data_IF_674640137445
#
_entry.id   IF_674640137445
#
_cell.length_a   1.000
_cell.length_b   1.000
_cell.length_c   1.000
_cell.angle_alpha   90.00
_cell.angle_beta   90.00
_cell.angle_gamma   90.00
#
_symmetry.space_group_name_H-M   'P 1'
#
loop_
_entity.id
_entity.type
_entity.pdbx_description
1 polymer ?
2 non-polymer ?
3 non-polymer ?
4 non-polymer ?
5 non-polymer ?
6 water ?
#
# COMPACT_ATOMS: atom_id res chain seq x y z
N UNK A 1 -21.66 13.89 -0.95
CA UNK A 1 -20.40 14.63 -1.32
C UNK A 1 -19.43 13.69 -2.10
N UNK A 2 -18.21 14.17 -2.35
CA UNK A 2 -17.14 13.29 -2.84
C UNK A 2 -16.29 12.71 -1.69
N UNK A 3 -16.77 11.64 -1.08
CA UNK A 3 -16.03 10.85 -0.12
C UNK A 3 -14.77 10.19 -0.64
N UNK A 4 -13.81 9.94 0.24
CA UNK A 4 -12.57 9.30 -0.15
C UNK A 4 -11.86 8.78 1.06
N UNK A 5 -10.90 7.88 0.82
CA UNK A 5 -10.09 7.27 1.82
C UNK A 5 -8.67 7.51 1.44
N UNK A 6 -7.91 8.11 2.35
CA UNK A 6 -6.49 8.32 2.16
C UNK A 6 -5.79 7.58 3.26
N UNK A 7 -4.72 6.89 2.88
CA UNK A 7 -4.00 6.02 3.74
C UNK A 7 -2.56 6.39 3.77
N UNK A 8 -2.04 6.50 5.00
CA UNK A 8 -0.66 6.81 5.21
C UNK A 8 -0.10 5.63 5.96
N UNK A 9 0.92 4.98 5.40
CA UNK A 9 1.57 3.83 6.03
C UNK A 9 3.06 4.01 6.09
N UNK A 10 3.74 3.03 6.63
CA UNK A 10 5.18 3.09 6.82
C UNK A 10 5.45 2.57 8.19
N UNK A 11 6.72 2.37 8.52
CA UNK A 11 7.08 1.89 9.84
C UNK A 11 7.01 2.96 10.92
N UNK A 12 7.34 2.58 12.14
CA UNK A 12 7.40 3.49 13.19
C UNK A 12 8.47 4.58 12.90
N UNK A 13 8.29 5.72 13.55
CA UNK A 13 9.28 6.85 13.46
C UNK A 13 9.36 7.59 12.12
N UNK A 14 8.40 7.29 11.22
CA UNK A 14 8.34 7.84 9.91
C UNK A 14 7.48 9.12 9.85
N UNK A 15 6.86 9.50 10.96
CA UNK A 15 6.03 10.66 11.04
C UNK A 15 4.66 10.57 10.47
N UNK A 16 4.04 9.39 10.55
CA UNK A 16 2.75 9.20 9.94
C UNK A 16 1.67 10.06 10.62
N UNK A 17 1.68 10.11 11.93
CA UNK A 17 0.67 10.91 12.62
C UNK A 17 0.87 12.44 12.32
N UNK A 18 2.12 12.88 12.23
CA UNK A 18 2.45 14.23 11.86
C UNK A 18 1.88 14.56 10.47
N UNK A 19 1.99 13.61 9.53
CA UNK A 19 1.42 13.82 8.20
C UNK A 19 -0.06 13.86 8.25
N UNK A 20 -0.64 13.00 9.05
CA UNK A 20 -2.07 13.01 9.22
C UNK A 20 -2.59 14.40 9.71
N UNK A 21 -1.95 14.92 10.77
CA UNK A 21 -2.33 16.17 11.34
C UNK A 21 -2.01 17.33 10.35
N UNK A 22 -0.90 17.25 9.60
CA UNK A 22 -0.69 18.24 8.49
C UNK A 22 -1.89 18.29 7.60
N UNK A 23 -2.44 17.12 7.27
CA UNK A 23 -3.58 17.16 6.39
C UNK A 23 -4.81 17.67 7.03
N UNK A 24 -5.06 17.26 8.26
CA UNK A 24 -6.20 17.81 8.95
C UNK A 24 -6.12 19.36 8.98
N UNK A 25 -4.96 19.89 9.36
CA UNK A 25 -4.82 21.35 9.51
C UNK A 25 -5.15 22.12 8.22
N UNK A 26 -4.75 21.58 7.08
CA UNK A 26 -5.16 22.11 5.79
C UNK A 26 -6.64 22.20 5.64
N UNK A 27 -7.36 21.15 6.00
CA UNK A 27 -8.82 21.18 5.92
C UNK A 27 -9.43 22.15 6.88
N UNK A 28 -8.83 22.26 8.05
CA UNK A 28 -9.32 23.21 9.06
C UNK A 28 -9.16 24.69 8.57
N UNK A 29 -8.13 25.01 7.82
CA UNK A 29 -8.02 26.35 7.29
C UNK A 29 -9.15 26.69 6.33
N UNK A 30 -9.72 25.71 5.64
CA UNK A 30 -10.90 25.91 4.84
C UNK A 30 -12.18 25.69 5.57
N UNK A 31 -12.13 25.73 6.89
CA UNK A 31 -13.28 25.67 7.75
C UNK A 31 -14.04 24.34 7.73
N UNK A 32 -13.41 23.31 7.23
CA UNK A 32 -14.03 21.98 7.33
C UNK A 32 -13.98 21.47 8.72
N UNK A 33 -15.06 20.81 9.12
CA UNK A 33 -15.10 20.18 10.40
C UNK A 33 -14.39 18.82 10.37
N UNK A 34 -13.54 18.61 11.33
CA UNK A 34 -12.60 17.53 11.42
C UNK A 34 -12.75 16.82 12.71
N UNK A 35 -12.80 15.49 12.66
CA UNK A 35 -12.93 14.68 13.85
C UNK A 35 -11.77 13.74 13.90
N UNK A 36 -11.07 13.69 15.00
CA UNK A 36 -9.89 12.82 15.14
C UNK A 36 -10.17 11.68 16.14
N UNK A 37 -10.08 10.45 15.66
CA UNK A 37 -10.28 9.26 16.46
C UNK A 37 -8.93 8.60 16.74
N UNK A 38 -8.60 8.46 18.03
CA UNK A 38 -7.37 7.82 18.48
C UNK A 38 -7.76 6.52 19.17
N UNK A 39 -6.77 5.69 19.34
CA UNK A 39 -6.93 4.43 20.01
C UNK A 39 -6.73 4.58 21.52
N UNK A 40 -7.67 4.00 22.24
CA UNK A 40 -7.87 4.13 23.67
C UNK A 40 -6.70 3.75 24.49
N UNK A 41 -6.10 2.58 24.23
CA UNK A 41 -4.94 2.09 24.96
C UNK A 41 -3.62 2.79 24.62
N UNK A 42 -3.67 3.82 23.79
CA UNK A 42 -2.49 4.42 23.20
C UNK A 42 -1.93 5.51 24.09
N UNK A 43 -0.61 5.46 24.30
CA UNK A 43 0.11 6.41 25.17
C UNK A 43 1.48 6.69 24.53
N UNK A 58 -5.85 20.47 18.15
CA UNK A 58 -6.79 20.82 19.21
C UNK A 58 -8.21 20.86 18.64
N UNK A 59 -8.53 19.91 17.73
CA UNK A 59 -9.89 19.72 17.24
C UNK A 59 -10.70 18.56 17.89
N UNK A 60 -12.00 18.49 17.57
CA UNK A 60 -12.93 17.39 18.11
C UNK A 60 -12.33 16.01 18.03
N UNK A 61 -12.28 15.30 19.15
CA UNK A 61 -11.65 14.00 19.21
C UNK A 61 -12.13 13.12 20.31
N UNK A 62 -11.75 11.86 20.18
CA UNK A 62 -12.29 10.85 20.97
C UNK A 62 -11.22 9.76 20.91
N UNK A 63 -11.19 9.00 21.98
CA UNK A 63 -10.37 7.84 22.14
C UNK A 63 -11.27 6.70 22.33
N UNK A 64 -11.10 5.64 21.55
CA UNK A 64 -11.98 4.48 21.61
C UNK A 64 -11.12 3.26 21.39
N UNK A 65 -11.68 2.09 21.66
CA UNK A 65 -10.98 0.83 21.50
C UNK A 65 -11.52 0.15 20.30
N UNK A 66 -12.73 0.51 19.89
CA UNK A 66 -13.10 0.26 18.48
C UNK A 66 -14.02 1.29 17.89
N UNK A 67 -14.18 1.24 16.61
CA UNK A 67 -14.86 2.30 15.90
C UNK A 67 -16.32 2.31 16.06
N UNK A 68 -16.87 1.16 16.40
CA UNK A 68 -18.29 1.02 16.65
C UNK A 68 -18.62 1.91 17.88
N UNK A 69 -17.71 2.08 18.82
CA UNK A 69 -17.98 2.98 19.97
C UNK A 69 -18.08 4.48 19.71
N UNK A 70 -17.84 4.90 18.48
CA UNK A 70 -17.96 6.28 18.08
C UNK A 70 -19.40 6.56 17.79
N UNK A 71 -20.19 5.53 17.60
CA UNK A 71 -21.58 5.71 17.26
C UNK A 71 -21.71 6.37 15.93
N UNK A 72 -22.65 7.29 15.85
CA UNK A 72 -22.88 8.02 14.63
C UNK A 72 -22.36 9.44 14.72
N UNK A 73 -21.57 9.71 15.74
CA UNK A 73 -20.97 11.01 15.95
C UNK A 73 -20.15 11.51 14.78
N UNK A 74 -19.50 10.60 14.07
CA UNK A 74 -18.76 10.89 12.86
C UNK A 74 -19.53 11.55 11.75
N UNK A 75 -20.84 11.39 11.69
CA UNK A 75 -21.65 12.03 10.69
C UNK A 75 -21.71 13.53 10.78
N UNK A 76 -21.33 14.12 11.92
CA UNK A 76 -21.30 15.55 12.05
C UNK A 76 -20.07 16.26 11.45
N UNK A 77 -19.21 15.55 10.75
CA UNK A 77 -17.97 16.17 10.29
C UNK A 77 -17.73 15.92 8.80
N UNK A 78 -16.98 16.83 8.16
CA UNK A 78 -16.55 16.69 6.81
C UNK A 78 -15.38 15.68 6.68
N UNK A 79 -14.47 15.67 7.63
CA UNK A 79 -13.18 14.97 7.57
C UNK A 79 -13.05 14.17 8.85
N UNK A 80 -12.73 12.88 8.70
CA UNK A 80 -12.52 11.93 9.80
C UNK A 80 -11.11 11.42 9.68
N UNK A 81 -10.32 11.59 10.74
CA UNK A 81 -8.93 11.15 10.81
C UNK A 81 -8.82 10.06 11.84
N UNK A 82 -8.20 8.95 11.48
CA UNK A 82 -8.09 7.77 12.31
C UNK A 82 -6.62 7.53 12.47
N UNK A 83 -6.13 7.61 13.71
CA UNK A 83 -4.74 7.41 13.96
C UNK A 83 -4.48 5.99 14.51
N UNK A 84 -3.34 5.39 14.20
CA UNK A 84 -3.02 4.02 14.70
C UNK A 84 -4.08 2.98 14.22
N UNK A 85 -4.41 3.06 12.95
CA UNK A 85 -5.48 2.26 12.39
C UNK A 85 -5.31 0.75 12.58
N UNK A 86 -4.06 0.29 12.64
CA UNK A 86 -3.82 -1.12 12.79
C UNK A 86 -4.41 -1.69 14.12
N UNK A 87 -4.72 -0.87 15.12
CA UNK A 87 -5.29 -1.34 16.39
C UNK A 87 -6.80 -1.54 16.33
N UNK A 88 -7.48 -1.10 15.28
CA UNK A 88 -8.92 -1.15 15.28
C UNK A 88 -9.33 -2.33 14.44
N UNK A 89 -10.08 -3.27 15.03
CA UNK A 89 -10.41 -4.42 14.26
C UNK A 89 -11.42 -4.17 13.17
N UNK A 90 -12.20 -3.12 13.21
CA UNK A 90 -13.24 -2.98 12.18
C UNK A 90 -12.97 -1.77 11.30
N UNK A 91 -11.72 -1.43 11.08
CA UNK A 91 -11.38 -0.17 10.42
C UNK A 91 -11.70 -0.08 8.96
N UNK A 92 -11.54 -1.17 8.21
CA UNK A 92 -11.86 -1.07 6.76
C UNK A 92 -13.33 -0.76 6.53
N UNK A 93 -14.18 -1.47 7.23
CA UNK A 93 -15.58 -1.29 7.06
C UNK A 93 -16.03 0.13 7.50
N UNK A 94 -15.47 0.59 8.61
CA UNK A 94 -15.76 1.96 9.09
C UNK A 94 -15.40 2.99 8.06
N UNK A 95 -14.20 2.89 7.53
CA UNK A 95 -13.76 3.85 6.55
C UNK A 95 -14.56 3.83 5.30
N UNK A 96 -14.92 2.62 4.83
CA UNK A 96 -15.80 2.55 3.66
C UNK A 96 -17.20 3.12 3.92
N UNK A 97 -17.78 2.80 5.07
CA UNK A 97 -19.08 3.40 5.42
C UNK A 97 -19.02 4.93 5.44
N UNK A 98 -17.95 5.45 6.02
CA UNK A 98 -17.84 6.90 6.11
C UNK A 98 -17.60 7.50 4.76
N UNK A 99 -16.67 6.93 3.97
CA UNK A 99 -16.43 7.51 2.65
C UNK A 99 -17.65 7.37 1.77
N UNK A 100 -18.42 6.29 1.89
CA UNK A 100 -19.73 6.24 1.11
C UNK A 100 -20.72 7.34 1.50
N UNK A 101 -20.67 7.83 2.75
CA UNK A 101 -21.48 8.94 3.14
C UNK A 101 -20.90 10.27 2.73
N UNK A 102 -19.83 10.29 2.01
CA UNK A 102 -19.27 11.58 1.56
C UNK A 102 -18.16 12.15 2.46
N UNK A 103 -17.68 11.41 3.45
CA UNK A 103 -16.56 11.91 4.22
C UNK A 103 -15.23 11.73 3.54
N UNK A 104 -14.33 12.68 3.81
CA UNK A 104 -12.88 12.49 3.61
C UNK A 104 -12.33 11.79 4.84
N UNK A 105 -11.81 10.60 4.65
CA UNK A 105 -11.33 9.77 5.68
C UNK A 105 -9.83 9.58 5.49
N UNK A 106 -9.08 9.83 6.54
CA UNK A 106 -7.63 9.87 6.48
C UNK A 106 -7.20 8.93 7.58
N UNK A 107 -6.37 7.98 7.24
CA UNK A 107 -5.96 6.96 8.18
C UNK A 107 -4.45 6.92 8.20
N UNK A 108 -3.86 6.91 9.40
CA UNK A 108 -2.45 6.51 9.52
C UNK A 108 -2.43 5.18 10.20
N UNK A 109 -1.52 4.33 9.77
CA UNK A 109 -1.38 2.98 10.26
C UNK A 109 -0.06 2.37 9.88
N UNK A 110 0.42 1.46 10.74
CA UNK A 110 1.43 0.51 10.36
C UNK A 110 0.84 -0.47 9.31
N UNK A 111 1.53 -0.65 8.21
CA UNK A 111 1.21 -1.68 7.26
C UNK A 111 1.77 -3.04 7.74
N UNK A 112 2.89 -3.03 8.44
CA UNK A 112 3.62 -4.23 8.84
C UNK A 112 3.88 -4.25 10.32
N UNK A 113 3.91 -5.47 10.90
CA UNK A 113 4.21 -5.63 12.32
C UNK A 113 5.69 -5.85 12.42
N UNK A 114 6.16 -6.06 13.62
CA UNK A 114 7.61 -6.23 13.85
C UNK A 114 8.25 -7.47 13.21
N UNK A 115 7.43 -8.38 12.69
CA UNK A 115 7.93 -9.54 11.96
C UNK A 115 7.79 -9.35 10.48
N UNK A 116 7.39 -8.16 10.05
CA UNK A 116 7.18 -7.81 8.67
C UNK A 116 6.01 -8.49 8.06
N UNK A 117 5.06 -8.85 8.89
CA UNK A 117 3.82 -9.45 8.40
C UNK A 117 2.76 -8.35 8.39
N UNK A 118 1.86 -8.42 7.43
CA UNK A 118 0.87 -7.38 7.29
C UNK A 118 -0.21 -7.37 8.31
N UNK A 119 -0.69 -6.17 8.64
CA UNK A 119 -1.95 -6.03 9.34
C UNK A 119 -3.01 -6.13 8.28
N UNK A 120 -3.83 -7.15 8.40
CA UNK A 120 -4.73 -7.57 7.33
C UNK A 120 -5.75 -6.51 6.98
N UNK A 121 -6.21 -5.86 8.02
CA UNK A 121 -7.24 -4.85 7.85
C UNK A 121 -6.69 -3.61 7.05
N UNK A 122 -5.40 -3.35 7.20
CA UNK A 122 -4.73 -2.23 6.53
C UNK A 122 -4.54 -2.60 5.05
N UNK A 123 -4.25 -3.87 4.83
CA UNK A 123 -4.31 -4.46 3.47
C UNK A 123 -5.63 -4.17 2.77
N UNK A 124 -6.74 -4.47 3.42
CA UNK A 124 -8.04 -4.12 2.89
C UNK A 124 -8.12 -2.67 2.57
N UNK A 125 -7.57 -1.84 3.46
CA UNK A 125 -7.70 -0.42 3.16
C UNK A 125 -6.89 -0.04 1.92
N UNK A 126 -5.73 -0.65 1.72
CA UNK A 126 -4.97 -0.27 0.55
C UNK A 126 -5.85 -0.39 -0.69
N UNK A 127 -6.58 -1.49 -0.79
CA UNK A 127 -7.44 -1.75 -1.99
C UNK A 127 -8.59 -0.86 -2.07
N UNK A 128 -9.03 -0.30 -0.94
CA UNK A 128 -10.18 0.64 -0.94
C UNK A 128 -9.81 2.11 -0.98
N UNK A 129 -8.53 2.42 -0.90
CA UNK A 129 -8.07 3.78 -0.82
C UNK A 129 -7.88 4.48 -2.13
N UNK A 130 -8.28 5.74 -2.16
CA UNK A 130 -7.98 6.66 -3.27
C UNK A 130 -6.54 7.05 -3.31
N UNK A 131 -5.87 7.00 -2.18
CA UNK A 131 -4.52 7.46 -2.11
C UNK A 131 -3.79 6.65 -1.09
N UNK A 132 -2.55 6.32 -1.35
CA UNK A 132 -1.77 5.54 -0.43
C UNK A 132 -0.36 6.07 -0.54
N UNK A 133 0.20 6.45 0.59
CA UNK A 133 1.55 6.93 0.67
C UNK A 133 2.23 6.08 1.65
N UNK A 134 3.46 5.69 1.38
CA UNK A 134 4.17 4.94 2.37
C UNK A 134 5.37 5.76 2.77
N UNK A 135 5.45 6.19 4.02
CA UNK A 135 6.55 7.01 4.46
C UNK A 135 7.69 6.11 4.92
N UNK A 136 8.87 6.66 4.97
CA UNK A 136 10.04 5.96 5.48
C UNK A 136 10.52 6.72 6.69
N UNK A 137 11.34 6.04 7.44
CA UNK A 137 12.05 6.59 8.54
C UNK A 137 13.55 6.57 8.18
N UNK A 138 14.41 6.94 9.12
CA UNK A 138 15.85 6.80 8.96
C UNK A 138 16.33 5.66 9.82
N UNK A 139 17.20 4.81 9.28
CA UNK A 139 17.59 3.60 10.00
C UNK A 139 18.20 3.96 11.32
N UNK A 140 17.61 3.46 12.41
CA UNK A 140 18.05 3.80 13.74
C UNK A 140 19.21 2.93 14.19
N UNK A 141 19.61 1.96 13.36
CA UNK A 141 20.74 1.10 13.67
C UNK A 141 21.99 1.60 12.98
N UNK A 142 21.97 1.76 11.68
CA UNK A 142 23.17 2.20 10.97
C UNK A 142 23.19 3.71 10.74
N UNK A 143 22.06 4.45 10.83
CA UNK A 143 22.06 5.92 10.62
C UNK A 143 22.48 6.35 9.24
N UNK A 144 22.41 5.44 8.28
CA UNK A 144 22.82 5.73 6.89
C UNK A 144 21.84 5.49 5.79
N UNK A 145 20.66 4.91 6.05
CA UNK A 145 19.81 4.44 4.96
C UNK A 145 18.39 4.78 5.37
N UNK A 146 17.50 4.81 4.39
CA UNK A 146 16.07 4.89 4.63
C UNK A 146 15.62 3.60 5.29
N UNK A 147 14.67 3.70 6.21
CA UNK A 147 14.17 2.55 6.90
C UNK A 147 12.71 2.37 6.59
N UNK A 148 12.35 1.15 6.20
CA UNK A 148 10.97 0.73 5.93
C UNK A 148 10.36 -0.29 6.87
N UNK A 149 11.15 -0.73 7.87
CA UNK A 149 10.72 -1.76 8.81
C UNK A 149 10.85 -1.35 10.25
N UNK A 150 10.01 -1.92 11.09
CA UNK A 150 10.08 -1.69 12.50
C UNK A 150 10.60 -2.98 13.14
N UNK A 151 11.66 -2.85 13.93
CA UNK A 151 12.27 -3.89 14.73
C UNK A 151 11.92 -3.72 16.18
N UNK A 152 11.43 -4.78 16.84
CA UNK A 152 11.12 -4.70 18.30
C UNK A 152 12.34 -5.06 19.11
N UNK A 153 12.64 -4.27 20.13
CA UNK A 153 13.91 -4.39 20.78
C UNK A 153 13.74 -5.06 22.12
N UNK A 154 12.52 -5.37 22.52
CA UNK A 154 12.25 -6.06 23.75
C UNK A 154 11.74 -7.46 23.39
N UNK A 155 12.02 -8.44 24.28
CA UNK A 155 11.52 -9.83 24.23
C UNK A 155 10.02 -9.70 24.43
N UNK A 156 9.28 -10.23 23.52
CA UNK A 156 7.82 -10.33 23.69
C UNK A 156 7.42 -10.91 22.37
N UNK A 157 6.27 -11.57 22.41
CA UNK A 157 5.71 -12.25 21.26
C UNK A 157 4.25 -11.95 21.17
N UNK A 158 3.77 -11.06 22.05
CA UNK A 158 2.49 -10.44 21.81
C UNK A 158 2.55 -9.59 20.51
N UNK A 159 1.58 -9.76 19.60
CA UNK A 159 1.61 -9.05 18.34
C UNK A 159 1.43 -7.53 18.66
N UNK A 160 0.45 -7.25 19.49
CA UNK A 160 0.19 -5.99 20.01
C UNK A 160 0.93 -5.73 21.30
N UNK A 161 1.74 -4.68 21.29
CA UNK A 161 2.57 -4.28 22.41
C UNK A 161 2.85 -2.78 22.25
N UNK A 162 2.08 -1.99 22.98
CA UNK A 162 2.06 -0.58 22.85
C UNK A 162 3.34 -0.02 23.39
N UNK A 163 3.98 0.89 22.67
CA UNK A 163 5.19 1.56 23.17
C UNK A 163 5.86 2.41 22.11
N UNK A 164 7.03 2.93 22.42
CA UNK A 164 7.79 3.89 21.65
C UNK A 164 9.21 3.44 21.38
N UNK A 165 10.16 4.36 21.41
CA UNK A 165 11.60 4.05 21.21
C UNK A 165 12.22 3.24 22.34
N UNK A 166 11.54 3.14 23.45
CA UNK A 166 11.86 2.18 24.56
C UNK A 166 11.68 0.71 24.17
N UNK A 167 10.83 0.41 23.17
CA UNK A 167 10.55 -0.97 22.72
C UNK A 167 10.76 -1.24 21.26
N UNK A 168 10.94 -0.19 20.44
CA UNK A 168 11.11 -0.36 19.00
C UNK A 168 12.08 0.57 18.36
N UNK A 169 12.50 0.20 17.18
CA UNK A 169 13.31 1.04 16.36
C UNK A 169 13.02 0.78 14.89
N UNK A 170 13.17 1.79 14.02
CA UNK A 170 12.98 1.54 12.62
C UNK A 170 14.30 1.29 11.97
N UNK A 171 14.32 0.36 11.02
CA UNK A 171 15.55 -0.10 10.40
C UNK A 171 15.41 -0.34 8.91
N UNK A 172 16.55 -0.23 8.22
CA UNK A 172 16.67 -0.59 6.83
C UNK A 172 16.63 -2.12 6.72
N UNK A 173 16.45 -2.58 5.48
CA UNK A 173 16.30 -3.99 5.15
C UNK A 173 17.50 -4.83 5.63
N UNK A 174 18.71 -4.39 5.36
CA UNK A 174 19.87 -5.18 5.79
C UNK A 174 20.14 -5.12 7.28
N UNK A 175 19.88 -4.00 7.96
CA UNK A 175 20.00 -4.02 9.43
C UNK A 175 18.97 -4.92 10.03
N UNK A 176 17.77 -4.91 9.48
CA UNK A 176 16.74 -5.80 10.07
C UNK A 176 17.23 -7.29 10.08
N UNK A 177 17.86 -7.70 8.99
CA UNK A 177 18.43 -9.06 8.86
C UNK A 177 19.54 -9.32 9.86
N UNK A 178 20.50 -8.42 9.90
CA UNK A 178 21.64 -8.50 10.79
C UNK A 178 21.20 -8.66 12.21
N UNK A 179 20.30 -7.81 12.63
CA UNK A 179 19.92 -7.86 14.02
C UNK A 179 19.17 -9.16 14.32
N UNK A 180 18.39 -9.62 13.35
CA UNK A 180 17.60 -10.84 13.49
C UNK A 180 18.57 -12.02 13.77
N UNK A 181 19.66 -12.12 12.98
CA UNK A 181 20.73 -13.11 13.18
C UNK A 181 21.38 -13.05 14.56
N UNK A 182 21.93 -11.89 14.96
CA UNK A 182 22.45 -11.73 16.34
C UNK A 182 21.33 -11.90 17.43
N UNK B 2 22.09 -2.55 0.05
CA UNK B 2 22.19 -3.18 -1.29
C UNK B 2 20.78 -3.24 -1.96
N UNK B 3 20.06 -4.32 -1.75
CA UNK B 3 18.78 -4.56 -2.45
C UNK B 3 17.53 -3.76 -1.98
N UNK B 4 16.46 -3.78 -2.76
CA UNK B 4 15.26 -3.01 -2.47
C UNK B 4 14.10 -3.56 -3.27
N UNK B 5 12.88 -3.33 -2.80
CA UNK B 5 11.66 -3.67 -3.48
C UNK B 5 10.86 -2.38 -3.62
N UNK B 6 10.49 -2.06 -4.85
CA UNK B 6 9.61 -0.97 -5.15
C UNK B 6 8.38 -1.50 -5.77
N UNK B 7 7.25 -1.00 -5.33
CA UNK B 7 5.97 -1.47 -5.74
C UNK B 7 5.17 -0.33 -6.29
N UNK B 8 4.51 -0.62 -7.42
CA UNK B 8 3.66 0.32 -8.11
C UNK B 8 2.32 -0.34 -8.22
N UNK B 9 1.28 0.27 -7.63
CA UNK B 9 -0.03 -0.25 -7.63
C UNK B 9 -1.01 0.78 -8.13
N UNK B 10 -2.28 0.44 -8.13
CA UNK B 10 -3.33 1.29 -8.73
C UNK B 10 -4.19 0.44 -9.63
N UNK B 11 -5.29 0.98 -10.10
CA UNK B 11 -6.24 0.25 -10.86
C UNK B 11 -5.76 0.15 -12.33
N UNK B 12 -6.59 -0.45 -13.16
CA UNK B 12 -6.24 -0.56 -14.58
C UNK B 12 -6.26 0.85 -15.17
N UNK B 13 -5.52 1.01 -16.25
CA UNK B 13 -5.51 2.25 -17.03
C UNK B 13 -4.83 3.47 -16.31
N UNK B 14 -3.99 3.18 -15.33
CA UNK B 14 -3.27 4.17 -14.55
C UNK B 14 -1.84 4.31 -15.03
N UNK B 15 -1.42 3.44 -15.95
CA UNK B 15 -0.08 3.47 -16.47
C UNK B 15 0.99 2.85 -15.60
N UNK B 16 0.62 1.85 -14.82
CA UNK B 16 1.63 1.24 -13.96
C UNK B 16 2.80 0.67 -14.72
N UNK B 17 2.53 -0.01 -15.84
CA UNK B 17 3.64 -0.65 -16.61
C UNK B 17 4.53 0.40 -17.27
N UNK B 18 3.93 1.48 -17.77
CA UNK B 18 4.70 2.64 -18.29
C UNK B 18 5.63 3.21 -17.19
N UNK B 19 5.13 3.30 -15.95
CA UNK B 19 6.00 3.78 -14.83
C UNK B 19 7.09 2.81 -14.53
N UNK B 20 6.77 1.53 -14.55
CA UNK B 20 7.80 0.51 -14.32
C UNK B 20 8.94 0.59 -15.33
N UNK B 21 8.55 0.80 -16.58
CA UNK B 21 9.55 0.91 -17.68
C UNK B 21 10.30 2.23 -17.61
N UNK B 22 9.61 3.31 -17.26
CA UNK B 22 10.34 4.57 -16.96
C UNK B 22 11.47 4.34 -15.99
N UNK B 23 11.21 3.55 -14.99
CA UNK B 23 12.26 3.36 -14.00
C UNK B 23 13.33 2.50 -14.50
N UNK B 24 12.93 1.45 -15.21
CA UNK B 24 13.98 0.56 -15.81
C UNK B 24 14.94 1.36 -16.71
N UNK B 25 14.35 2.20 -17.55
CA UNK B 25 15.13 3.00 -18.46
C UNK B 25 16.19 3.84 -17.74
N UNK B 26 15.80 4.40 -16.60
CA UNK B 26 16.75 5.21 -15.83
C UNK B 26 17.91 4.42 -15.43
N UNK B 27 17.68 3.22 -14.93
CA UNK B 27 18.77 2.34 -14.58
C UNK B 27 19.66 1.92 -15.78
N UNK B 28 19.03 1.69 -16.92
CA UNK B 28 19.78 1.38 -18.13
C UNK B 28 20.73 2.52 -18.50
N UNK B 29 20.33 3.78 -18.35
CA UNK B 29 21.27 4.87 -18.63
C UNK B 29 22.52 4.87 -17.74
N UNK B 30 22.44 4.27 -16.59
CA UNK B 30 23.61 4.09 -15.77
C UNK B 30 24.22 2.72 -15.91
N UNK B 31 23.92 2.04 -17.02
CA UNK B 31 24.61 0.80 -17.36
C UNK B 31 24.32 -0.30 -16.40
N UNK B 32 23.14 -0.30 -15.82
CA UNK B 32 22.72 -1.42 -15.05
C UNK B 32 21.98 -2.37 -15.90
N UNK B 33 22.19 -3.64 -15.62
CA UNK B 33 21.53 -4.70 -16.34
C UNK B 33 20.15 -4.93 -15.73
N UNK B 34 19.17 -5.06 -16.61
CA UNK B 34 17.77 -5.17 -16.27
C UNK B 34 17.13 -6.39 -16.89
N UNK B 35 16.38 -7.11 -16.07
CA UNK B 35 15.73 -8.30 -16.46
C UNK B 35 14.24 -8.10 -16.25
N UNK B 36 13.46 -8.16 -17.31
CA UNK B 36 12.07 -7.91 -17.27
C UNK B 36 11.29 -9.19 -17.43
N UNK B 37 10.46 -9.48 -16.44
CA UNK B 37 9.60 -10.62 -16.43
C UNK B 37 8.17 -10.15 -16.65
N UNK B 38 7.54 -10.68 -17.70
CA UNK B 38 6.08 -10.52 -17.94
C UNK B 38 5.36 -11.81 -17.71
N UNK B 39 4.06 -11.70 -17.59
CA UNK B 39 3.19 -12.84 -17.40
C UNK B 39 2.71 -13.38 -18.75
N UNK B 40 2.56 -14.69 -18.81
CA UNK B 40 1.71 -15.32 -19.81
C UNK B 40 1.07 -16.62 -19.33
N UNK B 41 -0.21 -16.84 -19.70
CA UNK B 41 -0.86 -18.17 -19.57
C UNK B 41 -0.42 -19.15 -20.66
N UNK B 57 23.30 -6.45 -25.12
CA UNK B 57 23.79 -5.40 -24.24
C UNK B 57 23.18 -5.50 -22.82
N UNK B 58 22.36 -4.54 -22.40
CA UNK B 58 21.99 -4.39 -20.98
C UNK B 58 20.66 -5.04 -20.59
N UNK B 59 19.73 -5.14 -21.53
CA UNK B 59 18.40 -5.66 -21.25
C UNK B 59 18.30 -7.18 -21.42
N UNK B 60 17.12 -7.71 -21.09
CA UNK B 60 16.73 -9.11 -21.23
C UNK B 60 15.26 -9.24 -20.80
N UNK B 61 14.45 -9.96 -21.57
CA UNK B 61 13.00 -10.11 -21.40
C UNK B 61 12.54 -11.52 -21.43
N UNK B 62 11.44 -11.83 -20.75
CA UNK B 62 11.01 -13.19 -20.57
C UNK B 62 9.54 -13.14 -20.24
N UNK B 63 8.78 -14.09 -20.75
CA UNK B 63 7.38 -14.30 -20.35
C UNK B 63 7.25 -15.62 -19.66
N UNK B 64 6.54 -15.67 -18.55
CA UNK B 64 6.45 -16.85 -17.75
C UNK B 64 5.10 -16.85 -17.07
N UNK B 65 4.68 -18.01 -16.58
CA UNK B 65 3.40 -18.15 -15.91
C UNK B 65 3.64 -18.29 -14.42
N UNK B 66 4.84 -18.64 -14.01
CA UNK B 66 5.25 -18.33 -12.60
C UNK B 66 6.72 -18.12 -12.42
N UNK B 67 7.10 -17.59 -11.27
CA UNK B 67 8.45 -17.11 -11.10
C UNK B 67 9.48 -18.21 -10.90
N UNK B 68 9.03 -19.39 -10.48
CA UNK B 68 9.88 -20.61 -10.41
C UNK B 68 10.44 -20.94 -11.77
N UNK B 69 9.66 -20.72 -12.83
CA UNK B 69 10.14 -20.96 -14.20
C UNK B 69 11.27 -20.06 -14.70
N UNK B 70 11.65 -19.03 -13.96
CA UNK B 70 12.80 -18.19 -14.31
C UNK B 70 14.11 -18.84 -13.87
N UNK B 71 14.02 -19.77 -12.91
CA UNK B 71 15.22 -20.39 -12.37
C UNK B 71 16.09 -19.36 -11.71
N UNK B 72 17.39 -19.47 -11.92
CA UNK B 72 18.38 -18.56 -11.36
C UNK B 72 18.92 -17.51 -12.38
N UNK B 73 18.31 -17.42 -13.55
CA UNK B 73 18.66 -16.41 -14.56
C UNK B 73 18.75 -14.99 -13.99
N UNK B 74 17.75 -14.65 -13.18
CA UNK B 74 17.68 -13.34 -12.52
C UNK B 74 18.95 -12.92 -11.78
N UNK B 75 19.75 -13.85 -11.31
CA UNK B 75 20.97 -13.46 -10.58
C UNK B 75 22.00 -12.76 -11.43
N UNK B 76 21.92 -12.86 -12.76
CA UNK B 76 22.89 -12.22 -13.62
C UNK B 76 22.64 -10.70 -13.77
N UNK B 77 21.57 -10.15 -13.19
CA UNK B 77 21.16 -8.74 -13.44
C UNK B 77 21.14 -7.91 -12.14
N UNK B 78 21.30 -6.59 -12.31
CA UNK B 78 21.25 -5.61 -11.22
C UNK B 78 19.79 -5.29 -10.81
N UNK B 79 18.90 -5.21 -11.79
CA UNK B 79 17.54 -4.75 -11.64
C UNK B 79 16.62 -5.81 -12.24
N UNK B 80 15.58 -6.19 -11.47
CA UNK B 80 14.58 -7.11 -11.89
C UNK B 80 13.24 -6.39 -11.84
N UNK B 81 12.51 -6.46 -12.94
CA UNK B 81 11.21 -5.84 -13.04
C UNK B 81 10.20 -6.89 -13.31
N UNK B 82 9.08 -6.83 -12.59
CA UNK B 82 8.02 -7.79 -12.67
C UNK B 82 6.77 -7.06 -12.98
N UNK B 83 6.14 -7.43 -14.07
CA UNK B 83 4.90 -6.79 -14.50
C UNK B 83 3.73 -7.69 -14.23
N UNK B 84 2.54 -7.13 -14.04
CA UNK B 84 1.32 -7.88 -13.72
C UNK B 84 1.52 -8.83 -12.53
N UNK B 85 2.10 -8.29 -11.48
CA UNK B 85 2.49 -9.08 -10.33
C UNK B 85 1.36 -9.86 -9.70
N UNK B 86 0.14 -9.35 -9.82
CA UNK B 86 -0.96 -10.01 -9.17
C UNK B 86 -1.32 -11.40 -9.82
N UNK B 87 -0.83 -11.71 -11.02
CA UNK B 87 -1.00 -13.04 -11.66
C UNK B 87 0.07 -14.09 -11.23
N UNK B 88 1.10 -13.68 -10.55
CA UNK B 88 2.11 -14.60 -10.10
C UNK B 88 1.84 -14.99 -8.69
N UNK B 89 1.82 -16.30 -8.44
CA UNK B 89 1.42 -16.83 -7.13
C UNK B 89 2.54 -16.82 -6.08
N UNK B 90 3.79 -16.68 -6.52
CA UNK B 90 4.89 -16.70 -5.58
C UNK B 90 5.70 -15.43 -5.71
N UNK B 91 5.02 -14.31 -5.94
CA UNK B 91 5.75 -13.09 -6.17
C UNK B 91 6.39 -12.49 -4.93
N UNK B 92 5.68 -12.45 -3.83
CA UNK B 92 6.23 -11.93 -2.59
C UNK B 92 7.57 -12.55 -2.28
N UNK B 93 7.61 -13.86 -2.22
CA UNK B 93 8.81 -14.56 -1.84
C UNK B 93 9.92 -14.36 -2.84
N UNK B 94 9.57 -14.39 -4.10
CA UNK B 94 10.54 -14.13 -5.17
C UNK B 94 11.20 -12.78 -4.99
N UNK B 95 10.39 -11.75 -4.80
CA UNK B 95 10.96 -10.39 -4.65
C UNK B 95 11.82 -10.26 -3.41
N UNK B 96 11.40 -10.88 -2.30
CA UNK B 96 12.23 -10.87 -1.10
C UNK B 96 13.56 -11.58 -1.31
N UNK B 97 13.51 -12.74 -1.94
CA UNK B 97 14.76 -13.46 -2.21
C UNK B 97 15.69 -12.60 -3.06
N UNK B 98 15.14 -12.00 -4.10
CA UNK B 98 15.97 -11.16 -4.98
C UNK B 98 16.53 -9.92 -4.30
N UNK B 99 15.70 -9.22 -3.52
CA UNK B 99 16.20 -8.04 -2.80
C UNK B 99 17.21 -8.44 -1.74
N UNK B 100 17.02 -9.59 -1.08
CA UNK B 100 18.07 -10.05 -0.13
C UNK B 100 19.42 -10.34 -0.80
N UNK B 101 19.41 -10.74 -2.06
CA UNK B 101 20.63 -10.87 -2.83
C UNK B 101 21.14 -9.58 -3.39
N UNK B 102 20.57 -8.45 -3.02
CA UNK B 102 21.10 -7.18 -3.51
C UNK B 102 20.49 -6.64 -4.80
N UNK B 103 19.45 -7.26 -5.34
CA UNK B 103 18.77 -6.71 -6.49
C UNK B 103 17.82 -5.57 -6.15
N UNK B 104 17.71 -4.65 -7.08
CA UNK B 104 16.63 -3.70 -7.14
C UNK B 104 15.50 -4.36 -7.87
N UNK B 105 14.41 -4.55 -7.16
CA UNK B 105 13.25 -5.23 -7.67
C UNK B 105 12.12 -4.22 -7.77
N UNK B 106 11.48 -4.19 -8.93
CA UNK B 106 10.42 -3.23 -9.22
C UNK B 106 9.25 -4.01 -9.72
N UNK B 107 8.10 -3.82 -9.10
CA UNK B 107 6.93 -4.62 -9.40
C UNK B 107 5.78 -3.73 -9.71
N UNK B 108 5.08 -3.98 -10.82
CA UNK B 108 3.79 -3.37 -11.04
C UNK B 108 2.73 -4.43 -10.86
N UNK B 109 1.63 -4.05 -10.24
CA UNK B 109 0.53 -4.94 -9.91
C UNK B 109 -0.73 -4.19 -9.59
N UNK B 110 -1.87 -4.81 -9.86
CA UNK B 110 -3.13 -4.43 -9.26
C UNK B 110 -3.08 -4.76 -7.79
N UNK B 111 -3.51 -3.83 -6.99
CA UNK B 111 -3.67 -4.07 -5.53
C UNK B 111 -5.03 -4.65 -5.27
N UNK B 112 -6.00 -4.24 -6.07
CA UNK B 112 -7.41 -4.59 -5.87
C UNK B 112 -8.00 -5.26 -7.14
N UNK B 113 -8.90 -6.22 -6.93
CA UNK B 113 -9.60 -6.91 -8.03
C UNK B 113 -10.83 -6.15 -8.29
N UNK B 114 -11.65 -6.62 -9.22
CA UNK B 114 -12.83 -5.86 -9.62
C UNK B 114 -13.89 -5.73 -8.56
N UNK B 115 -13.73 -6.50 -7.48
CA UNK B 115 -14.65 -6.38 -6.34
C UNK B 115 -14.04 -5.53 -5.22
N UNK B 116 -12.90 -4.89 -5.49
CA UNK B 116 -12.13 -4.06 -4.54
C UNK B 116 -11.56 -4.88 -3.43
N UNK B 117 -11.31 -6.15 -3.70
CA UNK B 117 -10.72 -7.00 -2.71
C UNK B 117 -9.31 -7.15 -3.06
N UNK B 118 -8.46 -7.28 -2.05
CA UNK B 118 -7.06 -7.30 -2.29
C UNK B 118 -6.48 -8.58 -2.86
N UNK B 119 -5.45 -8.46 -3.68
CA UNK B 119 -4.63 -9.59 -4.03
C UNK B 119 -3.68 -9.78 -2.90
N UNK B 120 -3.77 -10.94 -2.26
CA UNK B 120 -3.12 -11.23 -0.98
C UNK B 120 -1.63 -11.15 -1.09
N UNK B 121 -1.13 -11.57 -2.22
CA UNK B 121 0.30 -11.59 -2.40
C UNK B 121 0.89 -10.12 -2.52
N UNK B 122 0.09 -9.25 -3.10
CA UNK B 122 0.47 -7.85 -3.35
C UNK B 122 0.45 -7.09 -1.95
N UNK B 123 -0.52 -7.44 -1.12
CA UNK B 123 -0.46 -7.15 0.34
C UNK B 123 0.86 -7.46 1.01
N UNK B 124 1.34 -8.67 0.83
CA UNK B 124 2.63 -9.03 1.41
C UNK B 124 3.71 -8.18 0.85
N UNK B 125 3.63 -7.87 -0.45
CA UNK B 125 4.62 -6.98 -0.98
C UNK B 125 4.57 -5.57 -0.37
N UNK B 126 3.40 -5.06 -0.08
CA UNK B 126 3.29 -3.71 0.52
C UNK B 126 4.12 -3.64 1.82
N UNK B 127 3.96 -4.64 2.68
CA UNK B 127 4.71 -4.76 3.92
C UNK B 127 6.20 -4.96 3.75
N UNK B 128 6.64 -5.43 2.60
CA UNK B 128 8.05 -5.70 2.38
C UNK B 128 8.71 -4.72 1.52
N UNK B 129 7.92 -3.81 0.98
CA UNK B 129 8.46 -2.79 0.05
C UNK B 129 9.08 -1.53 0.72
N UNK B 130 10.21 -1.10 0.15
CA UNK B 130 10.86 0.12 0.45
C UNK B 130 10.07 1.28 -0.05
N UNK B 131 9.31 1.06 -1.08
CA UNK B 131 8.59 2.15 -1.71
C UNK B 131 7.30 1.64 -2.24
N UNK B 132 6.23 2.41 -2.10
CA UNK B 132 4.96 2.00 -2.63
C UNK B 132 4.34 3.24 -3.18
N UNK B 133 3.93 3.20 -4.44
CA UNK B 133 3.23 4.29 -5.08
C UNK B 133 1.92 3.73 -5.61
N UNK B 134 0.81 4.39 -5.37
CA UNK B 134 -0.42 3.96 -5.94
C UNK B 134 -0.81 4.97 -6.97
N UNK B 135 -0.80 4.59 -8.24
CA UNK B 135 -1.20 5.51 -9.33
C UNK B 135 -2.70 5.53 -9.48
N UNK B 136 -3.22 6.59 -10.02
CA UNK B 136 -4.60 6.68 -10.31
C UNK B 136 -4.78 6.72 -11.86
N UNK B 137 -6.01 6.54 -12.27
CA UNK B 137 -6.44 6.68 -13.64
C UNK B 137 -7.42 7.81 -13.64
N UNK B 138 -8.05 8.06 -14.79
CA UNK B 138 -9.17 8.99 -14.89
C UNK B 138 -10.47 8.23 -15.03
N UNK B 139 -11.50 8.66 -14.33
CA UNK B 139 -12.76 7.92 -14.32
C UNK B 139 -13.31 7.80 -15.75
N UNK B 140 -13.49 6.57 -16.21
CA UNK B 140 -13.93 6.28 -17.59
C UNK B 140 -15.43 6.34 -17.69
N UNK B 141 -16.13 6.50 -16.57
CA UNK B 141 -17.58 6.67 -16.54
C UNK B 141 -17.96 8.14 -16.54
N UNK B 142 -17.47 8.93 -15.59
CA UNK B 142 -17.87 10.33 -15.53
C UNK B 142 -16.91 11.24 -16.22
N UNK B 143 -15.68 10.78 -16.50
CA UNK B 143 -14.68 11.62 -17.18
C UNK B 143 -14.26 12.87 -16.41
N UNK B 144 -14.63 12.99 -15.13
CA UNK B 144 -14.37 14.18 -14.28
C UNK B 144 -13.53 14.00 -13.02
N UNK B 145 -13.17 12.78 -12.60
CA UNK B 145 -12.55 12.55 -11.28
C UNK B 145 -11.42 11.57 -11.46
N UNK B 146 -10.46 11.57 -10.52
CA UNK B 146 -9.41 10.58 -10.41
C UNK B 146 -10.12 9.25 -10.11
N UNK B 147 -9.62 8.19 -10.73
CA UNK B 147 -10.15 6.86 -10.51
C UNK B 147 -9.14 6.00 -9.83
N UNK B 148 -9.60 5.30 -8.80
CA UNK B 148 -8.80 4.34 -8.06
C UNK B 148 -9.27 2.88 -8.07
N UNK B 149 -10.38 2.63 -8.76
CA UNK B 149 -10.98 1.31 -8.80
C UNK B 149 -11.22 0.80 -10.25
N UNK B 150 -11.26 -0.50 -10.38
CA UNK B 150 -11.43 -1.14 -11.66
C UNK B 150 -12.79 -1.85 -11.56
N UNK B 151 -13.71 -1.44 -12.40
CA UNK B 151 -15.03 -2.02 -12.58
C UNK B 151 -15.01 -2.99 -13.77
N UNK B 152 -15.47 -4.24 -13.56
CA UNK B 152 -15.64 -5.17 -14.67
C UNK B 152 -16.97 -4.85 -15.35
N UNK B 153 -16.99 -4.89 -16.68
CA UNK B 153 -18.17 -4.47 -17.40
C UNK B 153 -18.93 -5.68 -18.03
N UNK B 154 -18.40 -6.89 -17.90
CA UNK B 154 -19.01 -8.05 -18.42
C UNK B 154 -19.30 -8.99 -17.30
N UNK B 155 -20.49 -9.61 -17.36
CA UNK B 155 -20.95 -10.54 -16.33
C UNK B 155 -19.93 -11.70 -16.34
N UNK B 156 -19.51 -12.05 -15.16
CA UNK B 156 -18.63 -13.15 -14.91
C UNK B 156 -18.33 -13.05 -13.43
N UNK B 157 -17.87 -14.17 -12.89
CA UNK B 157 -17.52 -14.30 -11.49
C UNK B 157 -16.26 -15.11 -11.32
N UNK B 158 -15.55 -15.29 -12.43
CA UNK B 158 -14.14 -15.70 -12.38
C UNK B 158 -13.27 -14.51 -11.91
N UNK B 159 -12.35 -14.75 -10.99
CA UNK B 159 -11.57 -13.71 -10.43
C UNK B 159 -10.66 -13.21 -11.53
N UNK B 160 -9.96 -14.16 -12.13
CA UNK B 160 -9.04 -13.86 -13.21
C UNK B 160 -9.78 -13.98 -14.54
N UNK B 161 -9.71 -12.92 -15.32
CA UNK B 161 -10.40 -12.79 -16.58
C UNK B 161 -9.62 -11.70 -17.36
N UNK B 162 -8.70 -12.16 -18.22
CA UNK B 162 -7.79 -11.33 -18.99
C UNK B 162 -8.51 -10.54 -20.03
N UNK B 163 -8.20 -9.24 -20.14
CA UNK B 163 -8.91 -8.36 -21.06
C UNK B 163 -8.55 -6.89 -20.86
N UNK B 164 -9.24 -6.05 -21.60
CA UNK B 164 -8.89 -4.69 -21.84
C UNK B 164 -10.13 -3.92 -21.65
N UNK B 165 -10.19 -2.75 -22.29
CA UNK B 165 -11.29 -1.81 -22.06
C UNK B 165 -12.66 -2.31 -22.43
N UNK B 166 -12.72 -3.41 -23.18
CA UNK B 166 -14.00 -4.07 -23.49
C UNK B 166 -14.65 -4.69 -22.30
N UNK B 167 -13.82 -5.16 -21.37
CA UNK B 167 -14.26 -5.91 -20.22
C UNK B 167 -14.11 -5.15 -18.90
N UNK B 168 -13.27 -4.12 -18.89
CA UNK B 168 -13.01 -3.33 -17.68
C UNK B 168 -12.96 -1.86 -17.97
N UNK B 169 -13.28 -1.09 -16.95
CA UNK B 169 -13.07 0.36 -16.95
C UNK B 169 -12.61 0.84 -15.56
N UNK B 170 -11.81 1.87 -15.52
CA UNK B 170 -11.34 2.41 -14.23
C UNK B 170 -12.32 3.50 -13.86
N UNK B 171 -12.73 3.52 -12.61
CA UNK B 171 -13.76 4.45 -12.14
C UNK B 171 -13.44 5.06 -10.77
N UNK B 172 -14.04 6.22 -10.53
CA UNK B 172 -13.95 6.88 -9.25
C UNK B 172 -14.88 6.13 -8.34
N UNK B 173 -14.70 6.45 -7.09
CA UNK B 173 -15.46 5.76 -6.07
C UNK B 173 -16.96 5.83 -6.31
N UNK B 174 -17.46 7.02 -6.49
CA UNK B 174 -18.93 7.09 -6.61
C UNK B 174 -19.51 6.50 -7.91
N UNK B 175 -18.79 6.58 -9.03
CA UNK B 175 -19.24 5.85 -10.23
C UNK B 175 -19.18 4.35 -10.00
N UNK B 176 -18.18 3.84 -9.29
CA UNK B 176 -18.22 2.40 -8.96
C UNK B 176 -19.52 1.99 -8.29
N UNK B 177 -19.97 2.79 -7.33
CA UNK B 177 -21.21 2.53 -6.57
C UNK B 177 -22.45 2.59 -7.45
N UNK B 178 -22.55 3.67 -8.21
CA UNK B 178 -23.64 3.89 -9.16
C UNK B 178 -23.80 2.72 -10.11
N UNK B 179 -22.72 2.30 -10.72
CA UNK B 179 -22.82 1.26 -11.69
C UNK B 179 -23.19 -0.02 -11.04
N UNK B 180 -22.70 -0.25 -9.84
CA UNK B 180 -23.00 -1.45 -9.11
C UNK B 180 -24.53 -1.57 -8.87
N UNK B 181 -25.18 -0.47 -8.54
CA UNK B 181 -26.67 -0.43 -8.52
C UNK B 181 -27.49 -0.80 -9.77
N UNK B 182 -27.31 -0.04 -10.85
CA UNK B 182 -27.89 -0.35 -12.17
C UNK B 182 -27.16 -1.54 -12.87
X LIG C 1 2.86 4.40 15.39
X LIG C 1 1.60 5.08 15.72
X LIG C 1 4.03 5.38 15.40
X LIG C 1 2.97 3.44 16.75
X LIG C 1 2.67 2.11 16.62
X LIG C 1 2.18 1.45 17.87
X LIG C 1 1.99 0.08 17.46
X LIG C 1 3.15 1.43 19.02
X LIG C 1 2.32 1.54 20.21
X LIG C 1 3.80 0.07 19.00
X LIG C 1 2.73 -0.73 18.37
X LIG C 1 3.19 -1.85 17.65
X LIG C 1 2.65 -3.14 17.93
X LIG C 1 1.77 -3.26 18.80
X LIG C 1 3.02 -4.18 17.22
X LIG C 1 3.97 -4.13 16.29
X LIG C 1 4.34 -5.12 15.61
X LIG C 1 4.50 -2.78 15.97
X LIG C 1 4.10 -1.69 16.73
X LIG C 1 5.54 -2.72 14.91
X LIG C 1 2.58 3.67 14.08
X LIG D 1 5.15 7.86 13.51
X LIG D 1 4.70 6.50 14.03
X LIG D 1 5.79 7.58 12.17
X LIG D 1 6.16 8.55 14.41
X LIG D 1 3.91 8.69 13.36
X LIG E 1 4.30 10.75 14.51
X LIG E 1 4.12 12.09 15.20
X LIG E 1 3.17 9.77 14.50
X LIG E 1 5.36 9.80 15.06
X LIG E 1 4.35 11.12 13.06
X LIG F 1 20.48 0.30 8.60
X LIG G 1 -1.92 0.18 -16.85
X LIG G 1 -0.55 -0.08 -17.40
X LIG G 1 -2.71 1.15 -17.69
X LIG G 1 -1.88 0.74 -15.44
X LIG G 1 -2.55 -1.20 -16.76
X LIG H 1 -3.70 -5.50 -16.64
X LIG H 1 -4.73 -6.00 -15.81
X LIG H 1 -5.08 -7.44 -16.15
X LIG H 1 -5.67 -8.16 -15.03
X LIG H 1 -6.07 -7.47 -17.30
X LIG H 1 -5.83 -8.72 -18.02
X LIG H 1 -7.41 -7.53 -16.61
X LIG H 1 -6.99 -8.39 -15.43
X LIG H 1 -7.85 -8.38 -14.27
X LIG H 1 -8.33 -9.62 -13.73
X LIG H 1 -7.99 -10.71 -14.16
X LIG H 1 -9.07 -9.63 -12.61
X LIG H 1 -9.42 -8.51 -11.99
X LIG H 1 -10.18 -8.60 -11.03
X LIG H 1 -8.99 -7.21 -12.56
X LIG H 1 -9.36 -5.86 -11.97
X LIG H 1 -8.19 -7.23 -13.70
X LIG I 1 -16.57 8.84 -12.04
#
# INVERSE_FOLDING_TARGET
>A
AHGRIELIIGPMFAGKTTELMRRVQRHKHAQRSCYIIKYTGDTRYSEGAITSHDQRALTANVSVSNLHDVGDEWRKYDVIAVDEGQFFPDVAAFCSKAADSGKVVIVSALDADYLQEPFEEICLLVSRADSVVKLSAVCMECHNRKASFTYRTVKSDERKLVGGSDMYMSVCRSCYETKRNM
>B
AHGRIELIIGPMFAGKTTELMRRVQRHKHAQRSCYIIKYTGDTRYSEGAITSHDQRALTANVSVSNLHDVGDEWRKYDVIAVDEGQFFPDVAAFCSKAADSGKVVIVSALDADYLQEPFEEICLLVSRADSVVKLSAVCMECHNRKASFTYRTVKSDERKLVGGSDMYMSVCRSCYETKRNM
>C hetero
1 QBT P O1P O2P O5' C5' C4' O4' C3' O3' C2' C1' N1 C2 O2 N3 C4 O4 C5 C6 C5M O3P
>D hetero
1 PO4 P O1 O2 O3 O4
>E hetero
1 PO4 P O1 O2 O3 O4
>F hetero
1 ZN ZN
>G hetero
1 PO4 P O1 O2 O3 O4
>H hetero
1 THM O5' C5' C4' O4' C3' O3' C2' C1' N1 C2 O2 N3 C4 O4 C5 C5M C6
>I hetero
1 ZN ZN
#
